data_IF_506292331278
#
_entry.id   IF_506292331278
#
_cell.length_a   1.000
_cell.length_b   1.000
_cell.length_c   1.000
_cell.angle_alpha   90.00
_cell.angle_beta   90.00
_cell.angle_gamma   90.00
#
_symmetry.space_group_name_H-M   'P 1'
#
loop_
_entity.id
_entity.type
_entity.pdbx_description
1 polymer ?
#
# COMPACT_ATOMS: atom_id res chain seq x y z
N UNK A 1 6.59 3.72 -13.42
CA UNK A 1 7.59 2.32 -13.64
C UNK A 1 7.02 1.22 -13.70
N UNK A 2 5.75 1.17 -13.01
CA UNK A 2 5.57 -0.55 -13.23
C UNK A 2 5.02 -1.06 -14.53
N UNK A 3 4.40 -0.27 -15.47
CA UNK A 3 4.37 -0.02 -16.76
C UNK A 3 5.76 -0.59 -17.70
N UNK A 4 6.90 -0.03 -17.59
CA UNK A 4 8.08 -0.84 -18.17
C UNK A 4 8.54 -2.01 -17.20
N UNK A 5 8.45 -2.39 -16.15
CA UNK A 5 8.36 -3.28 -15.33
C UNK A 5 7.46 -5.00 -16.09
N UNK A 6 6.54 -4.55 -16.19
CA UNK A 6 5.11 -5.20 -16.96
C UNK A 6 5.77 -5.79 -18.53
N UNK A 7 6.61 -4.44 -19.16
CA UNK A 7 6.90 -4.81 -20.63
C UNK A 7 8.46 -5.82 -20.67
N UNK A 8 9.05 -5.93 -19.52
CA UNK A 8 10.26 -7.09 -19.01
C UNK A 8 11.15 -6.39 -19.43
N UNK A 9 11.00 -4.82 -19.33
CA UNK A 9 12.58 -3.84 -19.59
C UNK A 9 12.96 -3.80 -18.48
N UNK A 10 12.64 -4.46 -17.49
CA UNK A 10 13.45 -3.93 -16.13
C UNK A 10 13.18 -4.53 -14.82
N UNK A 11 13.72 -4.30 -13.36
CA UNK A 11 13.23 -4.61 -12.19
C UNK A 11 12.60 -3.50 -11.27
N UNK A 12 12.09 -3.30 -10.64
CA UNK A 12 11.31 -2.25 -10.06
C UNK A 12 10.83 -2.21 -8.17
N UNK A 13 10.34 -1.55 -7.84
CA UNK A 13 10.36 -1.56 -6.51
C UNK A 13 8.93 -0.53 -6.41
N UNK A 14 7.93 -1.51 -5.93
CA UNK A 14 6.59 -1.24 -5.76
C UNK A 14 5.72 -1.55 -4.59
N UNK A 15 4.68 -0.68 -4.02
CA UNK A 15 4.03 -1.41 -2.75
C UNK A 15 3.48 -2.33 -3.20
N UNK A 16 2.87 -3.25 -2.20
CA UNK A 16 2.50 -4.61 -2.66
C UNK A 16 0.90 -4.55 -3.25
N UNK A 17 0.20 -3.25 -2.47
CA UNK A 17 -0.99 -3.22 -2.87
C UNK A 17 -1.16 -2.36 -4.20
N UNK A 18 -0.23 -1.61 -5.03
CA UNK A 18 -0.22 -1.24 -6.48
C UNK A 18 -0.03 -2.20 -7.46
N UNK A 19 0.59 -3.73 -6.91
CA UNK A 19 1.27 -4.47 -7.98
C UNK A 19 0.35 -6.25 -7.93
N UNK A 20 -0.53 -6.06 -6.56
CA UNK A 20 -1.44 -7.13 -6.61
C UNK A 20 -1.89 -7.89 -7.34
N UNK A 21 -2.88 -7.19 -8.46
CA UNK A 21 -3.29 -7.66 -9.34
C UNK A 21 -2.44 -8.31 -10.43
N UNK A 22 -1.41 -7.41 -10.35
CA UNK A 22 -0.25 -8.07 -11.65
C UNK A 22 0.48 -9.17 -11.44
N UNK A 23 0.72 -9.14 -10.10
CA UNK A 23 1.22 -10.57 -9.33
C UNK A 23 0.30 -11.47 -9.78
N UNK A 24 -1.13 -11.48 -9.25
CA UNK A 24 -1.81 -12.67 -9.75
C UNK A 24 -2.53 -13.10 -10.68
N UNK A 25 -2.28 -11.82 -12.07
CA UNK A 25 -2.26 -11.99 -13.19
C UNK A 25 -1.14 -12.49 -13.87
N UNK A 26 -0.28 -13.29 -12.75
CA UNK A 26 0.99 -14.09 -13.22
C UNK A 26 1.86 -12.76 -14.46
N UNK A 27 1.74 -11.71 -14.61
CA UNK A 27 2.45 -10.41 -15.37
C UNK A 27 3.30 -9.80 -14.80
N UNK A 28 4.33 -10.13 -13.62
CA UNK A 28 5.23 -9.80 -12.68
C UNK A 28 5.38 -11.21 -11.46
N UNK A 29 6.45 -11.16 -11.32
CA UNK A 29 6.94 -11.59 -10.21
C UNK A 29 7.64 -11.06 -9.03
N UNK A 30 7.69 -11.78 -7.95
CA UNK A 30 8.97 -10.83 -7.13
C UNK A 30 9.89 -11.88 -7.00
N UNK A 31 11.18 -11.10 -6.83
CA UNK A 31 12.97 -10.98 -7.07
C UNK A 31 12.94 -10.60 -5.39
N UNK A 32 14.04 -11.21 -5.02
CA UNK A 32 14.79 -10.89 -4.27
C UNK A 32 14.19 -10.98 -2.39
N UNK A 33 12.92 -11.72 -2.49
CA UNK A 33 11.90 -11.48 -1.31
C UNK A 33 12.69 -10.85 0.14
N UNK A 34 13.91 -11.94 0.36
CA UNK A 34 14.24 -11.70 1.35
C UNK A 34 15.35 -10.52 1.97
N UNK A 35 15.16 -9.43 0.99
CA UNK A 35 15.91 -8.25 0.91
C UNK A 35 14.41 -6.90 0.84
N UNK A 36 13.28 -7.27 1.25
CA UNK A 36 12.31 -6.40 1.43
C UNK A 36 12.81 -5.14 2.24
N UNK A 37 12.57 -3.82 1.59
CA UNK A 37 12.68 -2.77 2.58
C UNK A 37 11.57 -2.93 3.56
N UNK A 38 11.86 -2.05 4.84
CA UNK A 38 11.02 -2.02 5.68
C UNK A 38 9.81 -1.28 5.30
N UNK A 39 8.43 -1.81 6.24
CA UNK A 39 7.85 -1.35 6.06
C UNK A 39 7.25 0.32 6.06
N UNK A 40 6.32 0.86 4.93
CA UNK A 40 6.51 2.22 4.99
C UNK A 40 5.01 2.84 6.24
N UNK A 41 5.46 3.85 7.08
CA UNK A 41 4.67 4.04 7.49
C UNK A 41 3.27 4.62 6.94
N UNK A 42 2.01 4.40 7.01
CA UNK A 42 1.25 4.69 6.77
C UNK A 42 0.26 5.78 7.86
N UNK A 43 0.00 7.21 7.26
CA UNK A 43 -0.46 8.32 8.36
C UNK A 43 -1.71 8.86 7.66
N UNK A 44 -2.81 8.88 8.27
CA UNK A 44 -3.87 9.55 8.55
C UNK A 44 -3.88 11.25 9.13
N UNK A 45 -3.80 11.96 8.11
CA UNK A 45 -4.12 13.44 8.70
C UNK A 45 -5.12 14.60 8.93
N UNK A 46 -5.42 15.00 9.27
CA UNK A 46 -6.89 16.34 9.27
C UNK A 46 -6.22 17.50 9.59
N UNK A 47 -7.09 18.53 9.24
CA UNK A 47 -6.49 19.53 9.62
C UNK A 47 -6.71 19.75 11.42
N UNK A 48 -5.80 20.64 11.87
CA UNK A 48 -5.80 21.10 13.67
C UNK A 48 -7.21 21.17 14.09
N UNK A 49 -8.13 20.74 14.46
CA UNK A 49 -9.83 21.31 15.14
C UNK A 49 -9.54 20.69 16.53
N UNK A 50 -10.62 21.56 17.60
CA UNK A 50 -10.77 21.20 18.74
C UNK A 50 -11.22 19.89 19.24
N UNK A 51 -12.51 19.29 18.36
CA UNK A 51 -12.92 18.34 18.46
C UNK A 51 -13.13 17.49 17.23
N UNK A 52 -12.60 16.32 16.48
CA UNK A 52 -12.38 15.52 15.36
C UNK A 52 -14.39 15.57 14.76
N UNK A 53 -14.94 15.40 13.86
CA UNK A 53 -16.24 15.21 13.86
C UNK A 53 -16.23 13.56 13.92
N UNK A 54 -17.59 13.20 15.01
CA UNK A 54 -17.96 11.85 14.78
C UNK A 54 -17.43 10.93 13.51
N UNK A 55 -18.14 11.07 12.45
CA UNK A 55 -18.12 10.89 11.44
C UNK A 55 -16.62 10.47 11.10
N UNK A 56 -16.11 11.45 11.04
CA UNK A 56 -14.36 11.40 10.95
C UNK A 56 -13.79 10.08 11.78
N UNK A 57 -14.30 10.03 12.22
CA UNK A 57 -13.38 9.50 14.02
C UNK A 57 -13.59 8.12 13.24
N UNK A 58 -14.59 7.44 13.24
CA UNK A 58 -15.28 6.72 12.90
C UNK A 58 -14.76 6.26 11.21
N UNK A 59 -14.82 6.91 10.61
CA UNK A 59 -13.64 6.55 9.48
C UNK A 59 -12.31 6.12 9.37
N UNK A 60 -11.68 6.59 10.58
CA UNK A 60 -10.72 6.77 10.67
C UNK A 60 -10.47 5.28 11.26
N UNK A 61 -10.93 5.03 12.02
CA UNK A 61 -11.61 3.85 13.17
C UNK A 61 -11.90 2.28 12.01
N UNK A 62 -12.25 2.73 11.17
CA UNK A 62 -12.56 1.52 9.67
C UNK A 62 -11.70 1.60 9.22
N UNK A 63 -10.97 2.67 8.42
CA UNK A 63 -9.83 2.42 8.21
C UNK A 63 -8.41 2.11 8.62
N UNK A 64 -8.42 2.05 10.10
CA UNK A 64 -7.14 1.17 10.74
C UNK A 64 -7.62 -0.03 11.02
N UNK A 65 -8.77 -0.52 10.79
CA UNK A 65 -9.44 -1.86 11.33
C UNK A 65 -8.83 -2.62 10.20
N UNK A 66 -9.21 -1.76 8.96
CA UNK A 66 -9.19 -2.51 7.54
C UNK A 66 -7.67 -2.61 7.28
N UNK A 67 -7.11 -1.61 7.62
CA UNK A 67 -5.16 -1.49 6.46
C UNK A 67 -4.87 -1.83 7.66
N UNK A 68 -5.00 -2.16 8.81
CA UNK A 68 -3.81 -3.24 9.63
C UNK A 68 -4.04 -4.78 9.63
N UNK A 69 -5.35 -5.10 8.78
CA UNK A 69 -4.76 -6.81 8.43
C UNK A 69 -4.52 -6.57 7.04
N UNK A 70 -4.11 -5.47 6.27
CA UNK A 70 -4.39 -5.80 4.76
C UNK A 70 -2.29 -5.85 4.49
N UNK A 71 -2.00 -6.62 3.99
CA UNK A 71 -0.49 -6.64 3.11
C UNK A 71 -0.24 -5.60 2.49
N UNK A 72 -0.14 -4.36 3.01
CA UNK A 72 0.05 -3.04 2.31
C UNK A 72 1.34 -3.00 1.63
#
# INVERSE_FOLDING_TARGET
MNAVVVSGLGVGLAAFWQIRDLLDAGQVELVLPEYEPPPLPLHALWPRTRKLPARTRLLIDLLVARLASERL
#
